data_IF_335217616273
#
_entry.id   IF_335217616273
#
_cell.length_a   1.000
_cell.length_b   1.000
_cell.length_c   1.000
_cell.angle_alpha   90.00
_cell.angle_beta   90.00
_cell.angle_gamma   90.00
#
_symmetry.space_group_name_H-M   'P 1'
#
loop_
_entity.id
_entity.type
_entity.pdbx_description
1 polymer ?
#
# COMPACT_ATOMS: atom_id res chain seq x y z
N UNK A 1 -19.17 4.79 26.71
CA UNK A 1 -18.48 5.14 25.00
C UNK A 1 -18.90 4.14 24.08
N UNK A 2 -18.30 3.10 24.22
CA UNK A 2 -18.55 2.31 22.72
C UNK A 2 -20.20 1.49 22.66
N UNK A 3 -20.81 1.75 23.43
CA UNK A 3 -22.52 0.88 23.44
C UNK A 3 -23.27 2.25 22.32
N UNK A 4 -22.80 3.44 22.34
CA UNK A 4 -23.45 4.60 21.21
C UNK A 4 -22.70 4.47 20.24
N UNK A 5 -21.23 4.43 19.82
CA UNK A 5 -20.94 3.98 18.32
C UNK A 5 -21.51 2.74 18.01
N UNK A 6 -22.38 1.90 18.42
CA UNK A 6 -22.78 0.38 17.65
C UNK A 6 -24.29 1.08 17.35
N UNK A 7 -24.93 2.07 18.17
CA UNK A 7 -26.58 2.62 17.45
C UNK A 7 -26.20 3.67 16.41
N UNK A 8 -25.11 4.22 16.29
CA UNK A 8 -25.06 5.12 15.53
C UNK A 8 -24.87 4.27 14.19
N UNK A 9 -23.72 3.26 14.41
CA UNK A 9 -23.77 2.62 13.02
C UNK A 9 -24.47 1.61 12.28
N UNK A 10 -25.80 1.31 13.67
CA UNK A 10 -26.74 0.46 12.52
C UNK A 10 -27.73 1.52 12.26
N UNK A 11 -27.86 2.73 12.69
CA UNK A 11 -28.73 3.71 11.90
C UNK A 11 -28.46 4.44 10.62
N UNK A 12 -26.96 4.41 10.66
CA UNK A 12 -26.21 4.38 9.06
C UNK A 12 -26.50 3.20 8.07
N UNK A 13 -26.35 1.76 8.60
CA UNK A 13 -26.60 1.04 7.49
C UNK A 13 -28.10 0.61 7.42
N UNK A 14 -29.14 1.18 8.33
CA UNK A 14 -30.56 1.13 7.98
C UNK A 14 -30.81 1.98 7.13
N UNK A 15 -30.24 3.02 7.29
CA UNK A 15 -30.87 4.40 6.10
C UNK A 15 -30.09 4.17 4.89
N UNK A 16 -28.85 4.15 4.35
CA UNK A 16 -28.41 3.30 3.21
C UNK A 16 -29.34 2.76 2.55
N UNK A 17 -29.41 0.95 3.38
CA UNK A 17 -30.22 0.20 2.50
C UNK A 17 -31.59 0.58 2.29
N UNK A 18 -32.20 1.26 2.94
CA UNK A 18 -33.68 1.75 2.52
C UNK A 18 -33.64 2.87 1.51
N UNK A 19 -32.79 3.52 1.55
CA UNK A 19 -32.70 4.70 0.15
C UNK A 19 -31.95 4.04 -1.09
N UNK A 20 -31.45 2.84 -1.44
CA UNK A 20 -31.08 1.98 -2.42
C UNK A 20 -32.12 1.37 -3.11
N UNK A 21 -33.34 0.89 -2.22
CA UNK A 21 -34.19 0.06 -2.39
C UNK A 21 -35.24 0.51 -3.13
N UNK A 22 -35.48 1.81 -2.44
CA UNK A 22 -36.49 3.08 -3.14
C UNK A 22 -35.84 3.45 -4.75
N UNK A 23 -34.75 3.79 -5.15
CA UNK A 23 -34.34 3.91 -6.64
C UNK A 23 -34.46 3.04 -7.29
N UNK A 24 -33.76 1.92 -7.04
CA UNK A 24 -34.36 0.77 -7.55
C UNK A 24 -36.02 0.64 -8.23
N UNK A 25 -37.01 0.53 -7.37
CA UNK A 25 -38.01 0.59 -7.50
C UNK A 25 -38.93 1.68 -8.03
N UNK A 26 -37.88 2.89 -8.07
CA UNK A 26 -38.66 4.02 -9.18
C UNK A 26 -38.27 3.80 -10.26
N UNK A 27 -36.70 3.62 -10.77
CA UNK A 27 -36.61 3.44 -12.07
C UNK A 27 -37.21 2.15 -12.65
N UNK A 28 -37.42 1.19 -12.30
CA UNK A 28 -38.50 -0.02 -12.96
C UNK A 28 -39.76 0.40 -12.83
N UNK A 29 -40.46 1.12 -12.26
CA UNK A 29 -41.68 2.11 -12.52
C UNK A 29 -41.19 2.92 -13.87
N UNK A 30 -40.07 3.69 -13.66
CA UNK A 30 -39.75 4.91 -15.01
C UNK A 30 -39.73 3.97 -15.96
N UNK A 31 -39.27 3.16 -16.04
CA UNK A 31 -38.73 2.13 -17.23
C UNK A 31 -40.11 1.55 -17.40
N UNK A 32 -41.32 1.08 -16.79
CA UNK A 32 -42.18 0.66 -17.25
C UNK A 32 -43.81 1.73 -17.74
N UNK A 33 -43.15 3.09 -17.47
CA UNK A 33 -44.03 3.78 -18.26
C UNK A 33 -43.39 4.25 -19.61
N UNK A 34 -42.48 4.42 -19.92
CA UNK A 34 -41.38 4.81 -20.87
C UNK A 34 -42.03 3.47 -21.47
N UNK A 35 -41.93 2.01 -21.28
CA UNK A 35 -42.43 1.34 -22.26
C UNK A 35 -43.98 1.12 -22.56
N UNK A 36 -44.77 1.31 -21.53
CA UNK A 36 -46.48 1.35 -21.83
C UNK A 36 -46.67 2.48 -22.44
N UNK A 37 -45.98 3.83 -22.68
CA UNK A 37 -46.50 5.08 -23.44
C UNK A 37 -45.66 4.92 -24.87
N UNK A 38 -44.72 3.68 -25.10
CA UNK A 38 -44.13 3.36 -26.40
C UNK A 38 -45.86 2.63 -27.07
N UNK A 39 -45.95 1.32 -26.33
CA UNK A 39 -46.91 0.63 -26.85
C UNK A 39 -47.93 1.17 -26.74
N UNK A 40 -48.69 2.14 -26.25
CA UNK A 40 -50.14 2.64 -26.26
C UNK A 40 -50.44 3.77 -26.85
N UNK A 41 -49.35 4.63 -27.11
CA UNK A 41 -49.74 5.78 -27.89
C UNK A 41 -48.72 6.09 -28.57
N UNK A 42 -49.11 5.75 -29.98
CA UNK A 42 -47.91 5.43 -31.19
C UNK A 42 -47.87 6.98 -31.71
N UNK A 43 -48.82 8.38 -31.72
CA UNK A 43 -48.02 9.73 -31.80
C UNK A 43 -47.18 10.33 -30.68
N UNK A 44 -46.49 8.99 -30.01
CA UNK A 44 -45.11 9.93 -29.19
C UNK A 44 -44.28 9.05 -29.24
N UNK A 45 -44.18 8.12 -29.91
CA UNK A 45 -43.00 6.66 -30.04
C UNK A 45 -42.16 7.29 -30.21
N UNK A 46 -41.59 8.79 -30.88
CA UNK A 46 -40.27 8.61 -31.02
C UNK A 46 -39.58 9.46 -30.30
N UNK A 47 -40.57 10.56 -29.60
CA UNK A 47 -40.29 11.33 -28.18
C UNK A 47 -40.13 10.25 -26.88
N UNK A 48 -40.66 8.99 -26.92
CA UNK A 48 -40.33 8.09 -25.92
C UNK A 48 -38.83 7.29 -26.39
N UNK A 49 -38.63 7.00 -27.28
CA UNK A 49 -37.51 6.06 -27.97
C UNK A 49 -36.78 7.17 -27.96
N UNK A 50 -36.09 8.55 -27.96
CA UNK A 50 -35.28 9.40 -27.69
C UNK A 50 -34.88 9.74 -26.45
N UNK A 51 -35.77 9.80 -25.57
CA UNK A 51 -36.12 9.74 -24.13
C UNK A 51 -35.06 8.42 -23.45
N UNK A 52 -35.47 7.51 -23.87
CA UNK A 52 -35.28 6.09 -23.66
C UNK A 52 -33.14 6.42 -24.12
N UNK A 53 -33.31 6.04 -25.11
CA UNK A 53 -32.00 6.41 -25.90
C UNK A 53 -31.05 7.56 -24.63
N UNK A 54 -31.54 8.74 -25.00
CA UNK A 54 -31.01 9.89 -23.78
C UNK A 54 -30.27 9.69 -22.29
N UNK A 55 -31.74 8.70 -21.66
CA UNK A 55 -31.29 8.68 -20.15
C UNK A 55 -30.58 7.28 -20.48
N UNK A 56 -30.59 6.00 -21.72
CA UNK A 56 -29.37 4.90 -21.42
C UNK A 56 -28.06 5.13 -21.73
N UNK A 57 -27.76 6.60 -22.43
CA UNK A 57 -26.83 6.86 -22.85
C UNK A 57 -26.03 7.74 -21.44
N UNK A 58 -26.55 8.27 -21.08
CA UNK A 58 -27.00 9.26 -19.96
C UNK A 58 -26.12 8.43 -18.49
N UNK A 59 -26.87 7.68 -18.29
CA UNK A 59 -26.80 6.19 -17.29
C UNK A 59 -25.47 5.73 -17.56
N UNK A 60 -25.14 5.11 -18.44
CA UNK A 60 -23.66 4.48 -19.16
C UNK A 60 -23.00 4.93 -19.06
N UNK A 61 -22.71 7.08 -19.39
CA UNK A 61 -21.57 7.40 -18.51
C UNK A 61 -21.78 8.50 -17.25
N UNK A 62 -22.89 7.99 -16.44
CA UNK A 62 -22.14 8.13 -14.93
C UNK A 62 -21.73 6.87 -14.65
N UNK A 63 -22.52 5.35 -14.47
CA UNK A 63 -21.97 4.32 -14.55
C UNK A 63 -20.55 4.21 -14.72
N UNK A 64 -19.85 4.41 -16.09
CA UNK A 64 -18.34 4.61 -16.30
C UNK A 64 -17.81 5.59 -15.31
N UNK A 65 -18.02 6.41 -14.85
CA UNK A 65 -17.49 7.46 -14.16
C UNK A 65 -17.68 6.89 -12.68
N UNK A 66 -18.65 5.81 -11.91
CA UNK A 66 -18.59 5.99 -10.59
C UNK A 66 -17.78 4.36 -10.68
N UNK A 67 -17.98 3.86 -11.75
CA UNK A 67 -16.84 2.37 -11.66
C UNK A 67 -15.38 2.68 -11.56
N UNK A 68 -15.15 3.44 -12.79
CA UNK A 68 -13.64 4.27 -12.81
C UNK A 68 -13.06 4.98 -11.14
N UNK A 69 -14.14 5.81 -10.53
CA UNK A 69 -14.00 6.05 -9.58
C UNK A 69 -13.58 5.14 -8.23
N UNK A 70 -14.60 3.91 -8.26
CA UNK A 70 -14.32 2.74 -7.36
C UNK A 70 -12.72 1.73 -7.56
N UNK A 71 -12.55 2.01 -8.88
CA UNK A 71 -11.40 1.39 -9.26
C UNK A 71 -10.10 2.36 -8.76
N UNK A 72 -10.57 3.34 -8.68
CA UNK A 72 -9.14 4.36 -8.06
C UNK A 72 -9.02 4.19 -6.60
N UNK A 73 -10.10 4.50 -5.56
CA UNK A 73 -10.68 3.86 -4.22
C UNK A 73 -9.82 2.95 -4.05
N UNK A 74 -9.91 1.28 -4.51
CA UNK A 74 -9.77 0.00 -4.48
C UNK A 74 -8.67 0.22 -4.55
N UNK A 75 -7.48 0.71 -5.60
CA UNK A 75 -6.24 0.84 -5.79
C UNK A 75 -5.84 1.30 -4.10
N UNK A 76 -5.88 2.71 -3.91
CA UNK A 76 -5.73 3.35 -3.06
C UNK A 76 -6.01 2.52 -1.56
N UNK A 77 -7.18 2.23 -1.30
CA UNK A 77 -7.55 1.04 -0.43
C UNK A 77 -6.40 -0.11 -0.17
N UNK A 78 -5.95 -0.58 -1.02
CA UNK A 78 -5.59 -1.86 -1.47
C UNK A 78 -4.10 -1.62 -1.15
N UNK A 79 -2.90 -0.35 -1.69
CA UNK A 79 -1.79 0.19 -1.24
C UNK A 79 -1.65 0.43 0.43
N UNK A 80 -3.02 1.17 0.66
CA UNK A 80 -2.82 1.29 2.31
C UNK A 80 -2.54 -0.21 3.12
N UNK A 81 -3.97 -0.39 2.61
CA UNK A 81 -3.79 -2.27 3.11
C UNK A 81 -2.42 -2.80 3.41
N UNK A 82 -1.74 -2.95 2.26
CA UNK A 82 -0.26 -3.44 2.38
C UNK A 82 0.84 -2.72 3.01
N UNK A 83 0.40 -1.47 2.98
CA UNK A 83 1.63 -0.51 3.89
C UNK A 83 1.35 -0.74 5.35
N UNK A 84 0.06 -0.80 5.71
CA UNK A 84 -0.39 -1.35 6.84
C UNK A 84 0.50 -2.96 7.18
N UNK A 85 0.24 -3.93 6.43
CA UNK A 85 0.44 -5.01 6.86
C UNK A 85 2.02 -5.30 6.72
N UNK A 86 2.97 -4.65 5.97
CA UNK A 86 4.17 -4.03 6.30
C UNK A 86 4.55 -3.74 7.61
N UNK A 87 3.91 -2.26 8.26
CA UNK A 87 4.45 -1.88 8.82
C UNK A 87 3.89 -2.79 10.18
N UNK A 88 3.20 -3.66 10.10
CA UNK A 88 2.51 -4.76 11.37
C UNK A 88 3.51 -5.56 11.56
N UNK A 89 3.84 -6.78 9.88
CA UNK A 89 4.95 -6.83 10.15
C UNK A 89 6.65 -6.90 10.76
N UNK A 90 6.83 -5.73 10.79
CA UNK A 90 7.94 -5.39 10.94
C UNK A 90 7.96 -5.36 12.32
N UNK A 91 6.90 -5.15 13.02
CA UNK A 91 6.07 -5.04 14.62
C UNK A 91 6.20 -6.18 15.11
N UNK A 92 6.05 -7.23 14.69
CA UNK A 92 5.79 -8.65 15.07
C UNK A 92 6.69 -9.21 15.99
N UNK A 93 6.60 -10.30 17.17
CA UNK A 93 7.56 -10.51 17.79
C UNK A 93 8.46 -11.70 17.52
N UNK A 94 8.21 -12.33 15.86
CA UNK A 94 9.26 -12.87 15.41
C UNK A 94 10.09 -11.56 15.02
N UNK A 95 9.96 -11.25 14.88
CA UNK A 95 11.16 -10.16 13.92
C UNK A 95 11.60 -9.38 15.17
N UNK A 96 10.97 -9.18 16.75
CA UNK A 96 11.50 -8.56 17.32
C UNK A 96 13.38 -8.71 17.32
N UNK A 97 13.39 -10.10 18.27
CA UNK A 97 15.03 -10.77 18.04
C UNK A 97 15.86 -10.20 17.06
N UNK A 98 15.42 -10.46 15.96
CA UNK A 98 16.27 -10.04 14.66
C UNK A 98 16.58 -8.66 15.00
N UNK A 99 16.06 -7.61 14.70
CA UNK A 99 15.64 -6.12 15.19
C UNK A 99 16.68 -5.98 16.25
N UNK A 100 16.29 -6.61 17.81
CA UNK A 100 17.30 -6.31 18.57
C UNK A 100 18.85 -6.73 18.48
N UNK A 101 19.35 -7.52 17.99
CA UNK A 101 20.47 -8.24 18.00
C UNK A 101 20.87 -7.35 16.80
N UNK A 102 20.36 -7.01 16.03
CA UNK A 102 21.09 -5.64 15.02
C UNK A 102 21.10 -4.28 15.22
N UNK A 103 20.19 -3.98 15.88
CA UNK A 103 20.46 -2.66 16.91
C UNK A 103 21.64 -2.38 18.13
N UNK A 104 21.49 -3.67 18.28
CA UNK A 104 23.02 -3.62 19.09
C UNK A 104 24.36 -3.04 18.81
N UNK A 105 24.56 -3.86 17.34
CA UNK A 105 25.68 -3.71 16.89
C UNK A 105 25.31 -2.25 15.96
N UNK A 106 24.07 -1.36 15.47
CA UNK A 106 24.60 -0.44 14.97
C UNK A 106 25.16 0.52 15.24
N UNK A 107 24.81 1.03 16.66
CA UNK A 107 25.69 2.51 17.47
C UNK A 107 27.02 1.86 17.61
N UNK A 108 27.76 0.54 17.71
CA UNK A 108 29.32 0.73 17.91
C UNK A 108 29.74 0.70 16.67
N UNK A 109 29.15 0.14 15.54
CA UNK A 109 29.92 0.27 13.83
C UNK A 109 29.21 1.62 13.36
N UNK A 110 27.96 2.44 13.62
CA UNK A 110 28.46 3.67 12.70
C UNK A 110 29.20 4.91 13.23
N UNK A 111 29.76 4.38 14.78
CA UNK A 111 30.77 5.28 15.10
C UNK A 111 32.27 5.34 14.67
N UNK A 112 32.35 4.39 13.76
CA UNK A 112 33.77 3.57 13.04
C UNK A 112 33.73 4.63 11.94
N UNK A 113 35.08 4.51 11.54
CA UNK A 113 35.64 5.21 10.16
C UNK A 113 34.57 4.06 9.10
N UNK A 114 34.32 4.57 8.11
CA UNK A 114 33.35 3.28 7.27
C UNK A 114 34.31 2.21 6.62
N UNK A 115 35.57 2.46 6.43
CA UNK A 115 36.84 1.85 6.43
C UNK A 115 36.93 0.38 6.90
N UNK A 116 36.77 0.34 8.54
CA UNK A 116 36.97 -0.23 9.49
C UNK A 116 35.55 -0.79 9.49
N UNK A 117 34.64 -0.15 9.55
CA UNK A 117 32.79 -1.32 9.61
C UNK A 117 32.79 -2.73 9.01
N UNK A 118 33.43 -2.56 7.62
CA UNK A 118 33.58 -4.17 7.20
C UNK A 118 34.22 -5.43 7.94
N UNK A 119 35.29 -4.99 8.27
CA UNK A 119 36.21 -5.78 9.54
C UNK A 119 35.36 -6.00 10.57
N UNK A 120 34.68 -5.35 11.50
CA UNK A 120 34.00 -5.32 12.50
C UNK A 120 33.26 -6.50 12.29
N UNK A 121 32.16 -6.12 11.45
CA UNK A 121 30.89 -6.89 10.53
C UNK A 121 31.35 -7.99 10.51
N UNK A 122 32.20 -7.98 9.53
CA UNK A 122 32.69 -9.71 9.62
C UNK A 122 33.41 -10.40 10.99
N UNK A 123 33.90 -9.49 12.06
CA UNK A 123 34.61 -10.06 13.22
C UNK A 123 33.49 -10.84 13.95
N UNK A 124 32.17 -9.91 14.00
CA UNK A 124 30.94 -10.15 14.77
C UNK A 124 30.06 -11.38 14.13
N UNK A 125 30.08 -11.80 13.24
CA UNK A 125 29.36 -12.85 12.29
C UNK A 125 30.25 -14.16 12.17
N UNK A 126 31.17 -13.89 12.56
CA UNK A 126 32.36 -15.31 12.11
C UNK A 126 32.24 -16.12 12.84
N UNK A 127 31.87 -16.26 13.96
CA UNK A 127 31.70 -17.21 14.88
C UNK A 127 30.28 -16.95 15.66
N UNK A 128 29.24 -15.98 15.14
CA UNK A 128 27.65 -15.97 15.05
C UNK A 128 26.88 -16.04 14.10
N UNK A 129 26.51 -17.37 13.32
CA UNK A 129 25.61 -17.27 12.65
C UNK A 129 24.14 -17.08 13.03
N UNK A 130 23.55 -17.13 13.72
CA UNK A 130 22.72 -16.32 14.52
C UNK A 130 22.71 -14.95 13.79
N UNK A 131 23.74 -14.26 14.13
CA UNK A 131 23.76 -12.85 13.91
C UNK A 131 23.87 -12.51 12.90
N UNK A 132 24.43 -13.22 11.60
CA UNK A 132 24.55 -13.52 10.34
C UNK A 132 22.99 -13.56 9.65
N UNK A 133 22.13 -14.04 10.20
CA UNK A 133 20.60 -14.56 9.78
C UNK A 133 20.13 -13.10 10.07
N UNK A 134 20.07 -12.89 11.82
CA UNK A 134 19.17 -11.79 11.81
C UNK A 134 19.56 -10.29 11.15
N UNK A 135 20.92 -9.75 10.73
CA UNK A 135 20.95 -9.06 9.94
C UNK A 135 20.71 -9.33 8.16
N UNK A 136 20.38 -10.50 7.78
CA UNK A 136 19.99 -10.68 6.60
C UNK A 136 18.64 -10.76 6.65
N UNK A 137 17.58 -11.22 7.41
CA UNK A 137 16.60 -10.88 7.63
C UNK A 137 16.20 -9.38 7.86
N UNK A 138 17.04 -8.69 8.31
CA UNK A 138 16.52 -7.18 8.25
C UNK A 138 17.11 -6.28 6.79
N UNK A 139 17.93 -6.95 6.54
CA UNK A 139 18.59 -6.64 5.03
C UNK A 139 17.70 -6.64 3.88
N UNK A 140 16.61 -8.48 3.98
CA UNK A 140 15.93 -8.52 3.52
C UNK A 140 14.47 -7.75 3.25
N UNK A 141 13.92 -7.45 4.43
CA UNK A 141 12.88 -6.98 4.45
C UNK A 141 13.12 -5.20 4.47
N UNK A 142 13.74 -4.70 4.40
CA UNK A 142 14.26 -3.16 3.60
C UNK A 142 14.75 -3.50 2.32
N UNK A 143 14.95 -4.53 1.55
CA UNK A 143 14.83 -4.41 0.24
C UNK A 143 13.48 -5.03 -0.30
N UNK A 144 12.82 -5.89 0.27
CA UNK A 144 11.13 -6.24 -0.56
C UNK A 144 10.61 -4.60 -0.14
N UNK A 145 10.38 -4.37 1.00
CA UNK A 145 10.12 -2.60 1.18
C UNK A 145 10.27 -1.59 -0.02
N UNK A 146 11.94 -1.98 -0.35
CA UNK A 146 12.17 -0.72 -1.13
C UNK A 146 11.52 -1.51 -2.79
N UNK A 147 11.83 -2.31 -2.93
CA UNK A 147 10.84 -3.30 -3.84
C UNK A 147 9.10 -2.96 -4.39
N UNK A 148 8.57 -3.06 -3.26
CA UNK A 148 6.69 -2.47 -3.08
C UNK A 148 6.61 -1.03 -3.49
N UNK A 149 8.09 -0.39 -2.80
CA UNK A 149 7.79 1.21 -2.90
C UNK A 149 7.98 1.54 -4.57
N UNK A 150 8.95 1.09 -4.55
CA UNK A 150 9.25 1.48 -5.98
C UNK A 150 8.28 1.28 -7.56
N UNK A 151 7.35 -0.28 -7.12
CA UNK A 151 6.12 -0.68 -7.87
C UNK A 151 5.40 -0.08 -7.79
N UNK A 152 5.35 0.87 -6.63
CA UNK A 152 4.13 1.83 -6.35
C UNK A 152 3.19 1.08 -5.75
N UNK A 153 3.56 -0.52 -4.76
CA UNK A 153 2.42 -1.39 -4.39
C UNK A 153 2.00 -0.87 -3.16
N UNK A 154 2.80 0.14 -2.40
CA UNK A 154 2.68 0.36 -1.28
C UNK A 154 2.67 2.19 -1.46
N UNK A 155 1.90 2.97 -0.66
CA UNK A 155 2.05 4.20 -0.15
C UNK A 155 3.53 4.50 0.28
N UNK A 156 4.12 4.90 -0.52
CA UNK A 156 5.74 5.71 -0.12
C UNK A 156 5.56 6.58 0.90
N UNK A 157 4.57 7.54 0.62
CA UNK A 157 4.81 8.69 1.68
C UNK A 157 4.95 8.13 3.42
N UNK A 158 3.50 7.37 3.92
CA UNK A 158 3.61 6.65 5.01
C UNK A 158 4.28 6.03 5.47
N UNK A 159 5.56 5.07 4.31
CA UNK A 159 6.25 4.27 4.65
C UNK A 159 7.48 4.81 4.54
N UNK A 160 7.85 6.22 4.20
CA UNK A 160 8.56 7.29 4.51
C UNK A 160 8.90 7.79 6.00
N UNK A 161 7.66 8.44 6.28
CA UNK A 161 7.27 8.31 7.58
C UNK A 161 7.29 7.68 8.64
N UNK A 162 7.20 5.90 8.50
CA UNK A 162 7.39 5.23 9.54
C UNK A 162 8.84 4.48 9.31
N UNK A 163 9.91 4.48 8.57
CA UNK A 163 11.04 3.80 8.10
C UNK A 163 12.25 4.78 7.71
N UNK A 164 11.62 5.83 7.02
CA UNK A 164 12.86 6.38 6.67
C UNK A 164 14.45 6.65 7.56
N UNK A 165 14.41 6.83 8.79
CA UNK A 165 15.44 6.72 9.92
C UNK A 165 15.71 5.18 9.84
N UNK A 166 14.66 4.55 9.82
CA UNK A 166 15.63 2.98 9.89
C UNK A 166 16.05 2.58 8.57
N UNK A 167 15.83 3.00 7.35
CA UNK A 167 16.11 2.16 5.88
C UNK A 167 17.92 3.20 5.75
N UNK A 168 17.33 4.81 6.18
CA UNK A 168 18.96 5.17 6.41
C UNK A 168 20.27 4.74 7.12
N UNK A 169 19.84 4.36 8.21
CA UNK A 169 20.24 4.01 9.45
C UNK A 169 21.41 2.59 9.02
N UNK A 170 20.56 2.14 8.61
CA UNK A 170 21.01 0.53 8.36
C UNK A 170 21.32 0.06 7.13
N UNK A 171 21.20 0.98 6.32
CA UNK A 171 21.95 0.83 4.71
C UNK A 171 22.99 1.45 5.14
N UNK A 172 23.39 2.34 5.71
CA UNK A 172 24.82 3.08 6.07
C UNK A 172 25.74 2.41 6.99
N UNK A 173 25.09 1.66 7.67
CA UNK A 173 26.14 1.45 8.62
C UNK A 173 26.37 -0.33 7.97
N UNK A 174 25.47 -1.04 7.10
CA UNK A 174 25.79 -2.66 6.72
C UNK A 174 26.22 -2.05 5.39
N UNK A 175 25.97 -1.42 4.31
CA UNK A 175 26.63 -1.20 3.12
C UNK A 175 27.81 -1.09 2.94
N UNK A 176 28.78 -1.42 2.98
CA UNK A 176 30.52 -1.78 3.41
C UNK A 176 30.20 -2.99 3.03
N UNK A 177 29.17 -4.20 3.87
CA UNK A 177 29.17 -5.69 3.97
C UNK A 177 27.84 -5.91 2.66
N UNK A 178 27.29 -5.07 2.23
CA UNK A 178 26.29 -5.20 1.08
C UNK A 178 27.64 -5.06 0.00
N UNK A 179 28.36 -4.16 -0.28
CA UNK A 179 29.19 -3.95 -1.02
C UNK A 179 30.08 -5.19 -1.50
N UNK A 180 30.39 -6.54 0.11
CA UNK A 180 31.15 -7.44 -0.22
C UNK A 180 30.50 -8.70 -0.49
N UNK A 181 29.05 -8.59 0.26
CA UNK A 181 28.41 -9.81 -0.48
C UNK A 181 27.88 -9.70 -2.11
N UNK A 182 27.76 -8.28 -2.53
CA UNK A 182 27.36 -8.04 -3.88
C UNK A 182 28.86 -8.50 -4.78
N UNK A 183 29.81 -8.69 -4.45
CA UNK A 183 31.01 -9.07 -5.19
C UNK A 183 31.44 -10.76 -4.64
N UNK A 184 30.61 -11.34 -4.00
CA UNK A 184 30.61 -12.40 -3.89
C UNK A 184 29.35 -13.40 -4.55
N UNK A 185 28.35 -12.89 -4.56
CA UNK A 185 27.27 -13.46 -4.56
C UNK A 185 26.70 -12.71 -5.84
N UNK A 186 27.02 -11.70 -6.42
CA UNK A 186 26.14 -11.00 -7.42
C UNK A 186 26.04 -9.64 -7.21
N UNK A 187 25.89 -8.47 -8.02
CA UNK A 187 25.56 -7.39 -7.95
C UNK A 187 24.22 -6.58 -7.93
N UNK A 188 23.07 -7.36 -7.92
CA UNK A 188 21.84 -7.10 -7.86
C UNK A 188 21.35 -7.51 -6.11
N UNK A 189 22.02 -7.88 -5.13
CA UNK A 189 21.84 -8.12 -3.85
C UNK A 189 21.28 -6.91 -3.77
N UNK A 190 20.46 -6.14 -2.82
CA UNK A 190 19.71 -4.86 -1.85
C UNK A 190 20.05 -3.77 -3.36
N UNK A 191 19.98 -3.72 -3.98
CA UNK A 191 19.94 -2.98 -5.41
C UNK A 191 18.34 -2.18 -4.41
N UNK A 192 17.40 -2.60 -4.73
CA UNK A 192 16.10 -1.41 -4.53
C UNK A 192 16.21 -0.88 -3.28
N UNK A 193 16.77 -1.33 -2.23
CA UNK A 193 17.36 -0.66 -1.32
C UNK A 193 18.44 0.63 -1.38
N UNK A 194 19.44 0.37 -1.97
CA UNK A 194 20.43 1.43 -2.33
C UNK A 194 19.58 2.74 -3.14
N UNK A 195 18.68 2.44 -3.68
CA UNK A 195 17.99 3.07 -4.74
C UNK A 195 17.42 3.62 -3.87
N UNK A 196 16.28 3.18 -3.16
CA UNK A 196 15.34 3.61 -1.89
C UNK A 196 16.11 4.62 -1.18
N UNK A 197 17.22 4.51 -0.79
CA UNK A 197 18.13 5.53 0.55
C UNK A 197 18.65 6.36 -0.25
N UNK A 198 19.05 6.30 -1.45
CA UNK A 198 19.47 7.36 -2.58
C UNK A 198 18.01 8.81 -3.04
N UNK A 199 17.23 7.99 -3.12
CA UNK A 199 15.85 8.60 -3.17
C UNK A 199 15.31 9.39 -2.19
N UNK A 200 15.69 8.96 -0.78
CA UNK A 200 15.17 9.65 0.26
C UNK A 200 15.99 10.59 0.78
N UNK A 201 17.26 10.32 0.77
CA UNK A 201 17.99 11.00 0.86
C UNK A 201 18.35 13.05 0.44
N UNK A 202 18.40 12.27 -1.30
CA UNK A 202 18.21 13.78 -2.04
C UNK A 202 16.32 14.60 -1.65
N UNK A 203 15.15 14.03 -1.36
CA UNK A 203 14.19 14.84 -0.84
C UNK A 203 14.30 15.28 0.39
N UNK A 204 15.33 15.15 1.30
CA UNK A 204 15.72 15.56 2.38
C UNK A 204 16.83 17.18 2.74
N UNK A 205 17.35 17.32 1.12
CA UNK A 205 18.00 18.45 1.25
C UNK A 205 17.00 19.95 0.46
#
# INVERSE_FOLDING_TARGET
MARDFSKAFDFNLKFERRFTVHIGVVAIIFVGVIVGVHFFLPAHKELATFIAIAVGAASAIVSAFYIAQSVYANVESEQMTRTMSLTSEWNTASFFDSKKAVIGLIKPIAAKPREERLKIIQEEIKDNEILELNITNVLNYLEDLAVLVDKGFVDEETIRELFQTNVLRYYDVFEPWIADLRNRRGNRLYQGLENLCRKWNNSTS
#
